data_IF_233144705947
#
_entry.id   IF_233144705947
#
_cell.length_a   1.000
_cell.length_b   1.000
_cell.length_c   1.000
_cell.angle_alpha   90.00
_cell.angle_beta   90.00
_cell.angle_gamma   90.00
#
_symmetry.space_group_name_H-M   'P 1'
#
loop_
_entity.id
_entity.type
_entity.pdbx_description
1 polymer ?
#
# COMPACT_ATOMS: atom_id res chain seq x y z
N UNK A 1 -7.54 17.69 -8.22
CA UNK A 1 -6.02 17.76 -7.35
C UNK A 1 -5.29 16.93 -7.58
N UNK A 2 -4.12 16.56 -7.93
CA UNK A 2 -2.97 15.95 -7.97
C UNK A 2 -3.44 15.17 -6.21
N UNK A 3 -3.55 15.63 -5.23
CA UNK A 3 -3.23 15.08 -4.27
C UNK A 3 -4.96 14.28 -3.91
N UNK A 4 -5.56 14.27 -4.72
CA UNK A 4 -7.09 13.19 -4.87
C UNK A 4 -6.73 11.96 -5.61
N UNK A 5 -5.48 12.31 -6.41
CA UNK A 5 -5.56 10.98 -7.26
C UNK A 5 -6.12 10.04 -6.45
N UNK A 6 -6.27 8.79 -7.43
CA UNK A 6 -6.85 7.67 -7.16
C UNK A 6 -5.59 6.45 -7.85
N UNK A 7 -4.69 7.00 -8.66
CA UNK A 7 -4.05 5.96 -9.33
C UNK A 7 -2.80 5.77 -8.75
N UNK A 8 -2.91 4.44 -8.13
CA UNK A 8 -1.86 3.40 -7.21
C UNK A 8 -0.90 3.13 -8.25
N UNK A 9 -0.36 3.15 -8.88
CA UNK A 9 0.42 2.57 -10.18
C UNK A 9 0.16 0.94 -10.31
N UNK A 10 1.01 0.53 -11.41
CA UNK A 10 1.16 -1.13 -12.17
C UNK A 10 2.42 -1.86 -11.80
N UNK A 11 2.82 -1.58 -11.68
CA UNK A 11 4.49 -1.95 -11.59
C UNK A 11 5.43 -1.09 -10.57
N UNK A 12 6.52 -1.53 -9.81
CA UNK A 12 7.49 -1.05 -8.88
C UNK A 12 7.56 0.47 -9.33
N UNK A 13 8.16 0.13 -10.86
CA UNK A 13 8.69 1.75 -11.01
C UNK A 13 7.27 2.67 -11.36
N UNK A 14 6.10 2.59 -11.99
CA UNK A 14 5.46 3.44 -11.85
C UNK A 14 4.78 4.08 -10.21
N UNK A 15 4.72 3.10 -9.58
CA UNK A 15 4.48 3.72 -8.03
C UNK A 15 5.73 4.49 -7.34
N UNK A 16 6.49 3.70 -7.81
CA UNK A 16 8.07 5.01 -7.40
C UNK A 16 7.73 6.30 -7.95
N UNK A 17 7.92 6.75 -8.79
CA UNK A 17 7.93 7.60 -9.75
C UNK A 17 6.30 8.38 -8.77
N UNK A 18 5.37 7.38 -9.20
CA UNK A 18 4.21 8.33 -7.84
C UNK A 18 4.49 9.09 -6.66
N UNK A 19 4.69 8.47 -6.06
CA UNK A 19 6.00 8.15 -4.84
C UNK A 19 6.13 9.82 -4.66
N UNK A 20 7.75 10.02 -5.67
CA UNK A 20 8.06 10.97 -6.50
C UNK A 20 7.56 12.21 -6.70
N UNK A 21 6.18 11.76 -7.16
CA UNK A 21 5.65 13.14 -7.15
C UNK A 21 4.41 13.73 -6.52
N UNK A 22 4.24 12.85 -5.55
CA UNK A 22 3.14 13.21 -4.06
C UNK A 22 4.28 13.73 -3.20
N UNK A 23 5.93 13.78 -3.43
CA UNK A 23 6.69 14.56 -2.21
C UNK A 23 6.77 16.00 -2.77
N UNK A 24 6.51 15.93 -3.85
CA UNK A 24 6.70 17.50 -4.18
C UNK A 24 5.48 18.01 -4.06
N UNK A 25 4.46 17.45 -4.22
CA UNK A 25 3.00 18.26 -3.82
C UNK A 25 3.24 18.11 -2.17
N UNK A 26 3.35 17.64 -1.75
CA UNK A 26 3.89 17.83 -0.19
C UNK A 26 4.31 18.53 -0.02
N UNK A 27 5.68 18.81 -0.79
CA UNK A 27 6.70 19.87 -0.21
C UNK A 27 6.02 21.21 -0.94
N UNK A 28 4.65 21.17 -2.18
CA UNK A 28 4.39 22.73 -2.30
C UNK A 28 3.26 22.96 -1.44
N UNK A 29 2.73 21.63 -0.51
CA UNK A 29 1.62 22.36 0.58
C UNK A 29 2.35 22.80 1.53
N UNK A 30 3.41 22.21 2.01
CA UNK A 30 4.17 22.84 3.47
C UNK A 30 4.34 24.20 3.24
N UNK A 31 5.00 24.15 1.81
CA UNK A 31 5.92 25.81 1.85
C UNK A 31 4.93 26.66 1.77
N UNK A 32 3.01 26.27 1.78
CA UNK A 32 2.15 27.23 1.72
C UNK A 32 1.65 27.34 3.53
N UNK A 33 2.25 26.79 4.22
CA UNK A 33 1.42 26.54 5.42
C UNK A 33 2.06 28.11 6.21
N UNK A 34 3.42 28.54 6.04
CA UNK A 34 3.59 29.62 6.86
C UNK A 34 2.51 30.72 6.57
N UNK A 35 2.39 30.86 5.10
CA UNK A 35 1.37 32.04 4.71
C UNK A 35 -0.07 31.80 4.77
N UNK A 36 -0.20 30.28 5.30
CA UNK A 36 -1.87 30.05 5.78
C UNK A 36 -1.72 30.42 7.08
N UNK A 37 -0.63 30.00 7.75
CA UNK A 37 -0.67 29.97 9.53
C UNK A 37 -0.40 31.71 9.81
N UNK A 38 0.19 32.81 9.01
CA UNK A 38 -0.01 34.58 9.01
C UNK A 38 -1.71 34.84 8.72
N UNK A 39 -2.38 34.33 7.58
CA UNK A 39 -3.32 35.20 7.50
C UNK A 39 -4.31 34.30 8.59
N UNK A 40 -4.16 33.31 9.02
CA UNK A 40 -5.05 32.89 10.08
C UNK A 40 -4.33 33.92 11.70
N UNK A 41 -3.55 34.43 12.08
CA UNK A 41 -3.30 35.50 12.76
C UNK A 41 -3.74 36.52 12.38
N UNK A 42 -3.50 36.87 11.20
CA UNK A 42 -3.91 38.55 10.74
C UNK A 42 -5.36 38.65 11.25
N UNK A 43 -6.48 37.68 11.11
CA UNK A 43 -7.61 37.23 11.41
C UNK A 43 -7.83 37.08 12.95
N UNK A 44 -7.31 36.30 13.75
CA UNK A 44 -7.21 36.66 15.17
C UNK A 44 -7.49 37.95 15.41
N UNK A 45 -5.76 38.95 15.34
CA UNK A 45 -5.83 39.99 15.70
C UNK A 45 -7.09 40.99 15.29
N UNK A 46 -7.71 40.62 14.06
CA UNK A 46 -8.78 41.80 13.64
C UNK A 46 -9.98 41.30 14.36
N UNK A 47 -10.52 39.92 15.05
CA UNK A 47 -11.70 39.76 15.84
C UNK A 47 -10.91 40.34 17.44
N UNK A 48 -10.00 40.04 17.84
CA UNK A 48 -9.18 40.51 19.35
C UNK A 48 -9.60 42.53 19.32
N UNK A 49 -9.43 43.15 18.04
CA UNK A 49 -9.43 44.08 17.90
C UNK A 49 -11.02 44.54 17.67
N UNK A 50 -12.21 43.54 17.66
CA UNK A 50 -13.91 43.89 17.87
C UNK A 50 -14.19 44.99 16.24
N UNK A 51 -13.25 44.17 15.06
CA UNK A 51 -13.36 44.55 13.90
C UNK A 51 -14.95 44.76 13.63
N UNK A 52 -15.44 45.46 12.78
CA UNK A 52 -16.89 45.76 12.55
C UNK A 52 -16.92 44.42 11.48
N UNK A 53 -16.44 44.06 10.71
CA UNK A 53 -16.92 42.52 10.16
C UNK A 53 -16.26 41.13 11.03
N UNK A 54 -16.34 41.18 12.41
CA UNK A 54 -15.93 40.19 12.65
C UNK A 54 -16.68 38.89 12.39
N UNK A 55 -17.85 38.97 12.60
CA UNK A 55 -18.92 37.73 11.87
C UNK A 55 -18.49 37.12 10.86
N UNK A 56 -17.73 37.85 9.79
CA UNK A 56 -17.28 37.30 8.18
C UNK A 56 -15.78 36.65 8.50
N UNK A 57 -15.01 38.05 9.16
CA UNK A 57 -13.64 37.35 9.22
C UNK A 57 -13.23 35.81 10.34
N UNK A 58 -14.25 35.83 11.14
CA UNK A 58 -14.59 34.78 11.73
C UNK A 58 -14.75 33.19 11.00
N UNK A 59 -15.94 33.48 9.93
CA UNK A 59 -16.56 32.48 9.15
C UNK A 59 -15.38 32.57 8.44
N UNK A 60 -14.74 33.06 7.79
CA UNK A 60 -13.93 32.84 6.53
C UNK A 60 -12.37 32.17 7.44
N UNK A 61 -12.34 32.58 8.24
CA UNK A 61 -11.13 32.09 9.03
C UNK A 61 -10.94 30.63 9.37
N UNK A 62 -11.98 30.28 9.93
CA UNK A 62 -12.77 29.03 10.60
C UNK A 62 -12.99 28.35 8.79
N UNK A 63 -13.34 28.50 7.46
CA UNK A 63 -13.46 28.23 6.48
C UNK A 63 -12.07 27.57 6.14
N UNK A 64 -11.07 28.33 6.13
CA UNK A 64 -9.75 28.11 5.37
C UNK A 64 -8.68 27.22 6.76
N UNK A 65 -9.13 27.39 7.65
CA UNK A 65 -8.63 25.90 8.38
C UNK A 65 -9.09 25.13 8.54
N UNK A 66 -10.43 24.41 8.03
CA UNK A 66 -10.73 22.99 7.56
C UNK A 66 -10.93 23.03 5.91
N UNK A 67 -10.38 24.03 5.26
CA UNK A 67 -10.23 23.33 3.80
C UNK A 67 -8.60 23.13 3.97
N UNK A 68 -7.65 23.60 4.91
CA UNK A 68 -6.28 23.44 4.98
C UNK A 68 -5.88 22.15 5.76
N UNK A 69 -6.63 22.44 6.90
CA UNK A 69 -7.06 20.12 7.03
C UNK A 69 -7.08 19.24 6.35
N UNK A 70 -8.32 19.22 5.72
CA UNK A 70 -8.43 18.30 4.57
C UNK A 70 -8.26 18.31 3.42
N UNK A 71 -7.18 19.42 3.22
CA UNK A 71 -6.29 19.46 2.01
C UNK A 71 -4.59 18.06 2.87
N UNK A 72 -4.06 18.64 3.93
CA UNK A 72 -2.89 17.77 4.66
C UNK A 72 -3.98 16.40 4.90
N UNK A 73 -4.85 15.90 5.30
CA UNK A 73 -5.54 14.88 5.36
C UNK A 73 -5.68 13.89 3.78
N UNK A 74 -6.36 14.71 2.81
CA UNK A 74 -6.23 13.96 1.44
C UNK A 74 -4.43 13.52 0.94
N UNK A 75 -3.63 14.87 1.36
CA UNK A 75 -2.44 14.34 1.29
C UNK A 75 -1.86 13.02 1.79
N UNK A 76 -2.19 13.14 3.40
CA UNK A 76 -1.32 12.10 4.26
C UNK A 76 -2.38 10.80 3.81
N UNK A 77 -3.78 10.58 3.33
CA UNK A 77 -4.14 9.24 2.92
C UNK A 77 -3.49 9.39 1.81
N UNK A 78 -3.47 9.80 0.38
CA UNK A 78 -2.94 9.24 -0.45
C UNK A 78 -1.07 9.01 -0.24
N UNK A 79 -0.52 9.17 0.46
CA UNK A 79 0.69 8.56 1.25
C UNK A 79 0.32 7.28 1.34
N UNK A 80 -0.07 7.03 2.09
CA UNK A 80 -0.72 5.58 2.60
C UNK A 80 -0.79 4.80 1.92
N UNK A 81 -1.53 4.79 0.93
CA UNK A 81 -1.98 4.45 -0.17
C UNK A 81 -0.68 3.86 -1.16
N UNK A 82 0.28 5.35 -1.80
CA UNK A 82 0.99 4.78 -2.44
C UNK A 82 2.07 4.06 -1.67
N UNK A 83 2.34 4.11 -0.04
CA UNK A 83 3.18 3.13 0.54
C UNK A 83 2.84 1.45 0.71
N UNK A 84 1.54 1.83 0.76
CA UNK A 84 1.06 -0.02 0.90
C UNK A 84 0.76 -0.57 -0.98
N UNK A 85 0.89 0.23 -1.55
CA UNK A 85 1.08 -0.14 -3.10
C UNK A 85 2.27 -0.29 -2.87
N UNK A 86 3.94 0.35 -2.78
CA UNK A 86 4.95 0.07 -3.47
C UNK A 86 5.28 -1.59 -2.28
N UNK A 87 4.63 -1.42 -0.85
CA UNK A 87 5.23 -3.10 -0.12
C UNK A 87 4.58 -3.77 -0.84
N UNK A 88 3.07 -3.76 -1.50
CA UNK A 88 2.56 -5.17 -2.52
C UNK A 88 3.61 -4.99 -3.21
N UNK A 89 4.08 -3.88 -4.14
CA UNK A 89 4.83 -4.74 -5.66
C UNK A 89 6.38 -5.45 -5.26
N UNK A 90 6.39 -4.45 -4.20
CA UNK A 90 8.07 -4.75 -3.72
C UNK A 90 8.09 -6.34 -3.34
N UNK A 91 7.09 -6.84 -2.86
CA UNK A 91 6.56 -7.95 -2.17
C UNK A 91 6.58 -9.11 -3.39
N UNK A 92 6.25 -8.80 -4.19
CA UNK A 92 5.78 -9.33 -5.67
C UNK A 92 6.69 -9.76 -6.43
N UNK A 93 7.47 -8.35 -6.41
CA UNK A 93 9.25 -8.56 -7.61
C UNK A 93 9.92 -9.49 -6.85
N UNK A 94 9.75 -9.52 -5.16
CA UNK A 94 11.18 -10.36 -4.42
C UNK A 94 10.13 -11.85 -4.78
N UNK A 95 9.15 -12.26 -4.46
CA UNK A 95 8.72 -13.21 -4.78
C UNK A 95 8.54 -14.08 -5.99
N UNK A 96 8.80 -13.32 -6.94
CA UNK A 96 9.21 -13.80 -8.01
C UNK A 96 10.32 -14.33 -8.18
N UNK A 97 11.36 -13.51 -8.11
CA UNK A 97 13.30 -13.16 -8.36
C UNK A 97 12.77 -14.81 -6.93
N UNK A 98 12.59 -14.87 -5.85
CA UNK A 98 12.66 -16.25 -4.94
C UNK A 98 12.17 -17.58 -5.78
N UNK A 99 11.29 -17.53 -6.79
CA UNK A 99 10.59 -18.50 -7.27
C UNK A 99 11.31 -18.87 -8.47
N UNK A 100 12.08 -17.75 -9.08
CA UNK A 100 12.81 -17.96 -10.16
C UNK A 100 14.12 -18.44 -10.05
N UNK A 101 14.67 -18.42 -8.60
CA UNK A 101 16.29 -19.17 -7.96
C UNK A 101 15.70 -20.00 -7.62
N UNK A 102 14.69 -20.39 -6.93
CA UNK A 102 13.97 -21.80 -7.06
C UNK A 102 14.19 -23.41 -7.79
N UNK A 103 13.82 -21.98 -8.91
CA UNK A 103 13.26 -23.10 -10.51
C UNK A 103 14.52 -23.41 -10.94
N UNK A 104 15.67 -22.07 -10.95
CA UNK A 104 17.04 -22.76 -11.27
C UNK A 104 17.49 -24.00 -10.29
N UNK A 105 17.44 -23.96 -9.36
CA UNK A 105 18.40 -24.91 -8.23
C UNK A 105 17.56 -26.56 -8.35
N UNK A 106 15.85 -26.32 -8.50
CA UNK A 106 15.48 -27.60 -8.70
C UNK A 106 16.37 -28.29 -9.45
N UNK A 107 16.31 -28.53 -10.93
CA UNK A 107 17.72 -30.00 -11.14
C UNK A 107 18.49 -30.13 -10.77
N UNK A 108 19.36 -29.30 -9.81
CA UNK A 108 20.43 -29.57 -9.12
C UNK A 108 20.08 -30.79 -7.99
N UNK A 109 18.88 -29.98 -7.03
CA UNK A 109 18.48 -30.67 -6.07
C UNK A 109 17.70 -32.47 -6.61
N UNK A 110 17.21 -32.40 -7.72
CA UNK A 110 16.58 -33.58 -8.13
C UNK A 110 17.30 -34.81 -8.97
N UNK A 111 18.34 -34.36 -9.26
CA UNK A 111 19.59 -34.92 -9.91
C UNK A 111 19.75 -36.35 -9.59
N UNK A 112 19.39 -37.57 -10.81
CA UNK A 112 19.79 -38.90 -10.34
C UNK A 112 21.30 -39.35 -11.05
N UNK A 113 21.83 -38.64 -10.91
CA UNK A 113 23.54 -39.20 -11.58
C UNK A 113 24.20 -38.41 -10.14
N UNK A 114 24.72 -40.20 -10.07
CA UNK A 114 25.48 -40.51 -8.89
C UNK A 114 26.98 -40.23 -8.74
N UNK A 115 27.46 -40.10 -10.23
CA UNK A 115 28.85 -40.50 -10.79
C UNK A 115 28.75 -41.69 -11.75
N UNK A 116 29.97 -42.29 -12.31
CA UNK A 116 30.41 -43.38 -12.72
C UNK A 116 31.66 -43.84 -12.09
N UNK A 117 32.32 -43.07 -11.47
CA UNK A 117 33.67 -43.75 -10.46
C UNK A 117 33.90 -42.53 -9.49
N UNK A 118 34.49 -42.86 -8.62
CA UNK A 118 35.07 -41.93 -7.11
C UNK A 118 34.99 -40.62 -7.38
N UNK A 119 35.83 -40.14 -8.58
CA UNK A 119 36.24 -38.68 -8.65
C UNK A 119 34.99 -37.91 -9.23
N UNK A 120 33.90 -38.64 -9.97
CA UNK A 120 33.00 -37.80 -10.49
C UNK A 120 31.69 -37.98 -9.16
N UNK A 121 31.58 -38.50 -8.54
CA UNK A 121 31.00 -38.87 -7.33
C UNK A 121 30.87 -37.76 -6.05
N UNK A 122 32.44 -37.52 -5.88
CA UNK A 122 33.19 -36.68 -5.41
C UNK A 122 32.94 -35.23 -5.70
N UNK A 123 32.52 -35.03 -7.08
CA UNK A 123 31.89 -33.77 -7.57
C UNK A 123 30.47 -33.29 -7.40
N UNK A 124 30.17 -34.67 -7.37
CA UNK A 124 28.90 -34.31 -7.49
C UNK A 124 28.25 -34.07 -6.00
N UNK A 125 29.06 -34.66 -4.88
CA UNK A 125 28.88 -34.52 -3.38
C UNK A 125 28.86 -32.75 -3.02
N UNK A 126 30.36 -32.89 -3.49
CA UNK A 126 30.57 -31.48 -3.39
C UNK A 126 29.68 -30.27 -4.24
N UNK A 127 29.49 -30.71 -5.12
CA UNK A 127 28.09 -29.52 -5.68
C UNK A 127 26.48 -29.57 -4.92
N UNK A 128 26.70 -31.00 -4.40
CA UNK A 128 25.10 -31.05 -3.48
C UNK A 128 25.56 -30.06 -2.23
N UNK A 129 26.84 -30.25 -1.46
CA UNK A 129 26.78 -29.51 -0.64
C UNK A 129 26.79 -27.79 -0.52
N UNK A 130 27.67 -27.51 -1.88
CA UNK A 130 27.15 -25.70 -2.28
C UNK A 130 25.97 -25.93 -2.48
N UNK A 131 24.66 -26.44 -2.51
CA UNK A 131 23.33 -26.20 -2.60
C UNK A 131 22.64 -26.35 -1.72
N UNK A 132 22.98 -27.47 -0.36
CA UNK A 132 22.52 -27.00 0.85
C UNK A 132 23.08 -25.80 1.31
N UNK A 133 24.36 -24.72 1.25
CA UNK A 133 25.00 -23.97 2.02
C UNK A 133 24.14 -22.81 1.38
N UNK A 134 23.88 -22.67 0.09
CA UNK A 134 22.52 -21.95 -0.82
C UNK A 134 21.71 -21.89 0.10
N UNK A 135 20.60 -23.17 -0.41
CA UNK A 135 19.81 -23.31 0.54
C UNK A 135 19.36 -22.62 2.28
N UNK A 136 20.48 -22.63 3.02
CA UNK A 136 20.45 -22.41 4.48
C UNK A 136 20.25 -20.60 3.92
N UNK A 137 21.58 -20.28 3.09
CA UNK A 137 21.60 -18.86 3.26
C UNK A 137 20.69 -18.19 2.79
N UNK A 138 19.47 -19.01 1.64
CA UNK A 138 18.53 -18.23 1.14
C UNK A 138 17.31 -18.41 2.31
N UNK A 139 17.09 -19.40 3.13
CA UNK A 139 16.13 -19.02 4.34
C UNK A 139 16.01 -17.60 4.43
N UNK A 140 17.29 -16.67 5.08
CA UNK A 140 16.53 -15.40 5.59
C UNK A 140 16.17 -14.70 4.13
N UNK A 141 15.87 -14.81 3.07
CA UNK A 141 14.83 -14.74 2.28
C UNK A 141 13.76 -14.92 1.96
N UNK A 142 13.54 -15.82 2.68
CA UNK A 142 12.20 -16.63 2.76
C UNK A 142 11.61 -16.18 3.92
N UNK A 143 12.07 -15.74 4.94
CA UNK A 143 11.97 -15.56 6.34
C UNK A 143 11.73 -13.73 5.97
N UNK A 144 12.51 -12.85 5.13
CA UNK A 144 12.30 -11.40 4.55
C UNK A 144 10.49 -11.45 3.64
N UNK A 145 10.23 -12.20 2.95
CA UNK A 145 9.65 -12.26 2.65
C UNK A 145 8.21 -12.56 2.82
N UNK A 146 8.04 -13.50 4.24
CA UNK A 146 7.27 -13.97 4.64
C UNK A 146 6.69 -12.27 5.77
N UNK A 147 7.61 -11.93 5.96
CA UNK A 147 7.40 -11.01 7.01
C UNK A 147 7.00 -9.47 6.16
N UNK A 148 7.51 -8.78 4.72
CA UNK A 148 6.98 -7.94 4.11
C UNK A 148 5.09 -8.90 3.83
N UNK A 149 5.25 -9.94 3.31
CA UNK A 149 3.50 -10.37 3.38
C UNK A 149 3.03 -10.32 4.35
N UNK A 150 3.12 -10.21 5.64
CA UNK A 150 1.99 -9.95 6.62
C UNK A 150 2.11 -8.55 7.42
N UNK A 151 2.95 -7.85 6.35
CA UNK A 151 2.61 -6.39 6.78
C UNK A 151 1.89 -5.90 5.36
N UNK A 152 1.67 -6.03 4.21
CA UNK A 152 1.29 -5.91 3.42
C UNK A 152 -0.58 -6.17 3.72
N UNK A 153 -0.89 -7.44 4.58
CA UNK A 153 -2.29 -8.34 4.67
C UNK A 153 -2.81 -6.89 5.70
N UNK A 154 -1.89 -6.16 6.21
CA UNK A 154 -2.40 -5.71 7.39
C UNK A 154 -3.00 -4.31 6.79
N UNK A 155 -2.67 -4.04 5.38
CA UNK A 155 -2.51 -2.56 4.61
C UNK A 155 -3.49 -3.02 3.36
N UNK A 156 -4.53 -3.90 3.38
CA UNK A 156 -5.70 -4.46 2.50
C UNK A 156 -6.20 -2.96 2.45
N UNK A 157 -5.66 -2.36 0.77
CA UNK A 157 -6.29 -1.37 0.48
C UNK A 157 -7.20 -1.69 -0.13
N UNK A 158 -8.67 -1.12 -0.14
CA UNK A 158 -9.76 -1.62 -0.70
C UNK A 158 -9.70 -1.36 -2.24
N UNK A 159 -10.06 -2.35 -2.91
CA UNK A 159 -9.62 -2.51 -4.53
C UNK A 159 -10.71 -1.76 -5.06
N UNK A 160 -10.27 -0.36 -5.05
CA UNK A 160 -11.23 0.24 -6.10
C UNK A 160 -10.95 -0.08 -7.46
N UNK A 161 -11.53 -1.12 -8.18
CA UNK A 161 -12.00 -1.36 -9.51
C UNK A 161 -11.67 -0.18 -10.38
N UNK A 162 -11.64 0.63 -11.33
CA UNK A 162 -11.61 1.26 -12.23
C UNK A 162 -13.44 1.88 -12.75
N UNK A 163 -13.92 1.17 -12.10
CA UNK A 163 -15.86 1.20 -11.75
C UNK A 163 -16.31 2.07 -11.15
N UNK A 164 -15.53 2.09 -10.20
CA UNK A 164 -15.69 3.03 -9.15
C UNK A 164 -16.87 2.40 -7.77
N UNK A 165 -16.60 1.05 -7.76
CA UNK A 165 -17.52 0.13 -7.18
C UNK A 165 -16.14 -0.37 -5.98
N UNK A 166 -16.54 -0.09 -4.61
CA UNK A 166 -16.40 -0.40 -3.35
C UNK A 166 -16.24 -1.99 -3.05
N UNK A 167 -14.98 -2.66 -3.18
CA UNK A 167 -14.95 -4.12 -2.84
C UNK A 167 -14.53 -4.50 -1.11
N UNK A 168 -15.05 -5.44 -0.71
CA UNK A 168 -14.74 -5.79 0.57
C UNK A 168 -15.12 -6.92 0.66
N UNK A 169 -14.10 -8.08 1.65
CA UNK A 169 -13.88 -9.45 1.79
C UNK A 169 -14.96 -9.60 3.20
N UNK A 170 -15.57 -10.68 3.05
CA UNK A 170 -16.37 -11.33 4.22
C UNK A 170 -15.34 -11.84 5.49
N UNK A 171 -15.58 -11.56 6.47
CA UNK A 171 -14.28 -11.89 7.35
C UNK A 171 -15.15 -12.47 8.35
N UNK A 172 -16.31 -13.06 8.40
CA UNK A 172 -17.05 -14.51 8.51
C UNK A 172 -18.82 -14.50 7.78
N UNK A 173 -19.06 -16.47 8.24
CA UNK A 173 -20.25 -16.48 7.42
C UNK A 173 -21.20 -15.68 8.09
N UNK A 174 -22.24 -15.41 7.21
CA UNK A 174 -23.30 -14.46 7.52
C UNK A 174 -24.25 -15.55 6.69
N UNK A 175 -25.86 -15.07 7.31
CA UNK A 175 -26.85 -15.70 6.71
C UNK A 175 -28.19 -14.66 7.18
N UNK A 176 -28.94 -14.22 6.75
CA UNK A 176 -29.71 -13.79 7.40
C UNK A 176 -31.49 -14.19 6.85
N UNK A 177 -31.97 -14.67 8.01
CA UNK A 177 -33.65 -14.70 7.44
C UNK A 177 -34.58 -14.24 7.20
N UNK A 178 -34.20 -13.27 6.53
CA UNK A 178 -35.47 -12.41 5.72
C UNK A 178 -36.14 -12.41 4.43
N UNK A 179 -36.79 -12.17 3.65
CA UNK A 179 -37.60 -12.77 2.61
C UNK A 179 -36.53 -12.73 1.31
N UNK A 180 -35.52 -11.59 1.39
CA UNK A 180 -34.22 -11.73 0.84
C UNK A 180 -33.86 -12.67 1.58
N UNK A 181 -33.38 -13.84 0.98
CA UNK A 181 -32.31 -14.91 1.64
C UNK A 181 -30.97 -14.25 1.02
N UNK A 182 -30.00 -13.83 2.01
CA UNK A 182 -28.85 -13.45 1.67
C UNK A 182 -28.05 -14.20 2.82
N UNK A 183 -27.20 -14.69 1.40
CA UNK A 183 -25.81 -15.39 2.33
C UNK A 183 -24.58 -15.32 2.22
N UNK A 184 -23.61 -15.22 2.72
CA UNK A 184 -22.12 -14.79 2.55
C UNK A 184 -21.22 -15.60 3.40
N UNK A 185 -20.45 -16.35 2.39
CA UNK A 185 -19.41 -17.28 3.46
C UNK A 185 -17.94 -16.16 3.28
N UNK A 186 -17.07 -16.95 4.55
CA UNK A 186 -15.87 -16.06 4.77
C UNK A 186 -14.94 -15.87 4.02
N UNK A 187 -14.27 -15.19 3.48
CA UNK A 187 -13.35 -14.94 2.43
C UNK A 187 -14.46 -14.49 0.54
N UNK A 188 -15.67 -14.36 0.78
CA UNK A 188 -16.43 -13.77 -0.20
C UNK A 188 -16.22 -12.31 -0.75
N UNK A 189 -16.17 -12.09 -1.69
CA UNK A 189 -15.61 -10.42 -2.04
C UNK A 189 -16.87 -10.58 -2.54
N UNK A 190 -17.23 -8.84 -2.01
CA UNK A 190 -18.68 -8.59 -2.00
C UNK A 190 -18.48 -7.33 -2.44
N UNK A 191 -19.41 -6.20 -3.10
CA UNK A 191 -19.73 -5.17 -3.26
C UNK A 191 -20.34 -4.68 -2.68
N UNK A 192 -19.82 -3.39 -2.09
CA UNK A 192 -20.44 -2.14 -1.18
C UNK A 192 -21.39 -1.71 -1.77
N UNK A 193 -22.39 -1.49 -1.48
CA UNK A 193 -23.51 -0.67 -2.51
C UNK A 193 -23.79 0.81 -1.47
N UNK A 194 -23.37 1.61 -2.30
CA UNK A 194 -23.66 2.65 -1.42
C UNK A 194 -24.91 3.67 -1.67
N UNK A 195 -25.15 3.58 -0.05
CA UNK A 195 -26.90 4.57 0.31
C UNK A 195 -27.21 5.53 -0.41
N UNK A 196 -26.24 5.95 -1.73
CA UNK A 196 -26.74 7.64 -1.99
C UNK A 196 -27.83 7.13 -3.33
N UNK A 197 -28.37 6.32 -3.79
CA UNK A 197 -29.55 6.27 -4.78
C UNK A 197 -30.84 6.03 -4.60
N UNK A 198 -31.01 7.54 -3.73
CA UNK A 198 -32.39 8.20 -3.49
C UNK A 198 -32.28 9.28 -4.16
#
# INVERSE_FOLDING_TARGET
PVAASTNRGRDLIGVQNLIKKHQAVVAEINNHEPRISSVLRDAEDLLAEGHFASEEVRARAAQLTDQWQQLKQKADQRRQDLDASLAAHQYLADANEAEAWMKEKEPIAGGQDYGKDEDSSEALLKKHEALITDLEAFQATIESLRQQANQCSQHETPVADITGKEFVQALYDYTEKSPREVSMRKNDVLTLLNSNNK
#
